data_IF_386047996625
#
_entry.id   IF_386047996625
#
_cell.length_a   1.000
_cell.length_b   1.000
_cell.length_c   1.000
_cell.angle_alpha   90.00
_cell.angle_beta   90.00
_cell.angle_gamma   90.00
#
_symmetry.space_group_name_H-M   'P 1'
#
loop_
_entity.id
_entity.type
_entity.pdbx_description
1 polymer ?
#
# COMPACT_ATOMS: atom_id res chain seq x y z
N UNK A 1 -35.74 3.90 42.95
CA UNK A 1 -36.36 2.89 41.69
C UNK A 1 -35.64 3.72 40.34
N UNK A 2 -34.35 3.96 40.13
CA UNK A 2 -34.28 4.53 38.99
C UNK A 2 -32.81 4.64 38.32
N UNK A 3 -32.55 2.75 38.59
CA UNK A 3 -31.03 2.32 38.59
C UNK A 3 -31.40 1.60 37.00
N UNK A 4 -32.10 1.18 36.53
CA UNK A 4 -32.24 0.46 35.30
C UNK A 4 -31.85 1.24 33.99
N UNK A 5 -32.53 2.98 33.74
CA UNK A 5 -32.30 3.49 32.73
C UNK A 5 -30.63 3.77 32.46
N UNK A 6 -29.85 3.82 33.55
CA UNK A 6 -28.79 4.06 33.70
C UNK A 6 -28.09 2.85 33.19
N UNK A 7 -28.26 1.82 33.60
CA UNK A 7 -27.64 0.56 32.86
C UNK A 7 -27.66 0.43 31.47
N UNK A 8 -28.95 0.60 31.00
CA UNK A 8 -29.20 1.12 29.42
C UNK A 8 -28.20 1.65 28.71
N UNK A 9 -27.73 3.09 29.50
CA UNK A 9 -27.04 4.09 28.52
C UNK A 9 -25.54 3.59 28.62
N UNK A 10 -25.08 3.01 29.88
CA UNK A 10 -23.74 2.29 29.36
C UNK A 10 -23.65 1.09 28.63
N UNK A 11 -24.76 0.40 28.39
CA UNK A 11 -24.26 -0.74 27.57
C UNK A 11 -24.25 -0.18 25.71
N UNK A 12 -25.14 0.75 25.73
CA UNK A 12 -24.83 1.55 24.35
C UNK A 12 -23.39 2.02 24.04
N UNK A 13 -22.55 2.44 24.67
CA UNK A 13 -21.60 2.99 24.65
C UNK A 13 -20.23 1.89 24.78
N UNK A 14 -20.67 0.74 24.51
CA UNK A 14 -19.86 -0.72 24.47
C UNK A 14 -20.37 -1.35 23.23
N UNK A 15 -20.78 -0.49 22.32
CA UNK A 15 -20.73 -1.54 21.37
C UNK A 15 -19.34 -1.40 20.45
N UNK A 16 -19.04 -3.04 20.12
CA UNK A 16 -17.74 -2.94 20.06
C UNK A 16 -17.45 -2.89 18.75
N UNK A 17 -16.71 -1.15 18.27
CA UNK A 17 -16.05 -0.75 17.29
C UNK A 17 -15.66 -1.97 16.63
N UNK A 18 -16.33 -2.54 15.32
CA UNK A 18 -15.56 -3.26 14.39
C UNK A 18 -14.19 -3.28 14.31
N UNK A 19 -13.27 -3.72 15.02
CA UNK A 19 -11.73 -3.34 14.61
C UNK A 19 -11.45 -4.67 13.31
N UNK A 20 -12.13 -4.20 12.52
CA UNK A 20 -10.94 -4.67 11.07
C UNK A 20 -9.49 -4.37 11.35
N UNK A 21 -8.34 -5.08 11.44
CA UNK A 21 -7.25 -4.57 11.85
C UNK A 21 -6.26 -4.47 10.44
N UNK A 22 -6.09 -3.16 10.63
CA UNK A 22 -5.89 -2.29 9.14
C UNK A 22 -4.57 -3.21 8.91
N UNK A 23 -4.71 -3.40 7.61
CA UNK A 23 -3.17 -4.17 7.40
C UNK A 23 -2.13 -3.34 6.20
N UNK A 24 -1.16 -3.14 6.72
CA UNK A 24 -0.20 -2.13 5.93
C UNK A 24 0.57 -2.95 4.82
N UNK A 25 -0.46 -3.63 3.72
CA UNK A 25 0.49 -4.56 2.94
C UNK A 25 0.79 -3.79 1.89
N UNK A 26 2.23 -4.04 1.03
CA UNK A 26 2.85 -3.41 -0.04
C UNK A 26 2.04 -3.20 -0.66
N UNK A 27 2.10 -2.36 -2.33
CA UNK A 27 1.01 -2.73 -3.35
C UNK A 27 2.44 -2.73 -4.14
N UNK A 28 1.60 -4.05 -5.11
CA UNK A 28 2.56 -4.25 -5.99
C UNK A 28 2.28 -3.62 -7.79
N UNK A 29 3.33 -2.94 -7.70
CA UNK A 29 3.04 -2.24 -9.01
C UNK A 29 4.26 -2.59 -10.23
N UNK A 30 3.57 -2.47 -11.50
CA UNK A 30 4.40 -2.17 -12.49
C UNK A 30 4.67 -1.07 -13.31
N UNK A 31 5.26 -0.93 -14.04
CA UNK A 31 6.58 -0.25 -14.87
C UNK A 31 6.90 -0.14 -15.39
N UNK A 32 6.82 0.55 -16.74
CA UNK A 32 7.44 0.83 -18.06
C UNK A 32 8.40 1.91 -18.39
N UNK A 33 9.31 1.64 -18.51
CA UNK A 33 10.75 3.18 -18.71
C UNK A 33 10.52 3.55 -19.64
N UNK A 34 10.60 4.68 -20.08
CA UNK A 34 10.23 5.78 -21.47
C UNK A 34 11.71 5.45 -21.82
N UNK A 35 11.58 5.45 -23.44
CA UNK A 35 13.02 5.19 -23.75
C UNK A 35 13.82 6.20 -24.59
N UNK A 36 13.34 7.48 -23.92
CA UNK A 36 14.16 8.71 -23.68
C UNK A 36 15.90 8.99 -23.54
N UNK A 37 15.86 7.95 -22.63
CA UNK A 37 16.73 7.87 -21.46
C UNK A 37 17.32 6.58 -21.59
N UNK A 38 18.19 6.14 -22.44
CA UNK A 38 18.57 4.44 -22.76
C UNK A 38 19.60 3.90 -21.31
N UNK A 39 20.00 5.37 -20.14
CA UNK A 39 20.58 4.86 -19.05
C UNK A 39 19.73 4.54 -18.24
N UNK A 40 18.06 4.57 -18.32
CA UNK A 40 17.60 4.02 -16.76
C UNK A 40 17.14 2.79 -17.35
N UNK A 41 17.27 2.42 -15.59
CA UNK A 41 16.73 0.76 -15.66
C UNK A 41 16.16 0.69 -14.31
N UNK A 42 15.42 -0.69 -14.13
CA UNK A 42 14.95 -0.73 -13.10
C UNK A 42 15.32 -0.53 -11.67
N UNK A 43 16.05 -0.60 -11.52
CA UNK A 43 16.89 -0.92 -9.96
C UNK A 43 17.08 0.79 -9.67
N UNK A 44 16.91 1.64 -9.96
CA UNK A 44 17.09 2.89 -10.48
C UNK A 44 15.77 3.55 -9.30
N UNK A 45 14.71 3.45 -9.64
CA UNK A 45 13.77 3.15 -9.01
C UNK A 45 13.04 2.03 -8.08
N UNK A 46 13.80 1.00 -7.88
CA UNK A 46 13.50 -0.18 -6.73
C UNK A 46 13.28 -1.52 -7.62
N UNK A 47 13.02 -1.24 -8.59
CA UNK A 47 12.35 -2.54 -8.87
C UNK A 47 13.09 -3.11 -9.92
N UNK A 48 12.83 -4.74 -10.23
CA UNK A 48 13.35 -5.50 -10.90
C UNK A 48 12.66 -5.97 -12.27
N UNK A 49 13.54 -6.40 -13.60
CA UNK A 49 13.20 -6.38 -14.71
C UNK A 49 12.26 -7.90 -14.86
N UNK A 50 11.31 -7.97 -15.59
CA UNK A 50 10.92 -9.17 -15.77
C UNK A 50 11.06 -9.84 -17.58
N UNK A 51 10.47 -11.42 -17.61
CA UNK A 51 10.89 -11.57 -19.18
C UNK A 51 10.10 -11.00 -20.60
N UNK A 52 9.30 -9.86 -19.94
CA UNK A 52 8.76 -8.68 -21.15
C UNK A 52 9.48 -7.26 -20.71
N UNK A 53 10.16 -6.93 -20.25
CA UNK A 53 11.04 -6.09 -20.35
C UNK A 53 10.10 -4.97 -19.50
N UNK A 54 9.41 -5.11 -18.67
CA UNK A 54 8.39 -4.56 -17.44
C UNK A 54 9.31 -5.10 -16.26
N UNK A 55 9.26 -3.34 -15.53
CA UNK A 55 10.03 -3.33 -14.09
C UNK A 55 8.94 -3.63 -13.22
N UNK A 56 8.92 -4.17 -12.06
CA UNK A 56 7.88 -4.56 -10.97
C UNK A 56 9.13 -4.09 -9.57
N UNK A 57 7.84 -3.62 -8.86
CA UNK A 57 8.61 -3.70 -7.49
C UNK A 57 7.13 -3.63 -6.22
N UNK A 58 7.62 -3.63 -5.34
CA UNK A 58 6.11 -3.26 -3.64
C UNK A 58 6.77 -1.87 -3.50
N UNK A 59 5.77 -1.32 -3.33
CA UNK A 59 5.23 -0.06 -3.10
C UNK A 59 4.59 0.49 -1.96
N UNK A 60 4.56 1.89 -1.73
CA UNK A 60 4.00 2.05 0.07
C UNK A 60 2.92 3.52 -0.92
N UNK A 61 2.32 3.92 -0.08
CA UNK A 61 0.77 4.81 -0.58
C UNK A 61 1.70 6.37 -0.67
N UNK A 62 2.79 6.34 -0.47
CA UNK A 62 3.49 7.48 -0.34
C UNK A 62 4.17 7.48 -1.86
N UNK A 63 4.37 6.32 -2.57
CA UNK A 63 5.46 5.78 -3.71
C UNK A 63 6.46 6.01 -3.43
N UNK A 64 7.09 5.20 -2.67
CA UNK A 64 8.55 4.75 -2.16
C UNK A 64 8.34 3.12 -2.27
N UNK A 65 9.38 2.89 -2.52
CA UNK A 65 10.04 0.92 -1.98
C UNK A 65 9.54 0.90 -0.90
N UNK A 66 9.11 -0.59 -0.26
CA UNK A 66 8.64 -0.97 0.52
C UNK A 66 10.39 -1.13 1.53
N UNK A 67 10.18 -0.66 2.53
CA UNK A 67 11.10 -0.65 3.21
C UNK A 67 11.02 -2.07 4.31
N UNK A 68 11.76 -3.15 4.23
CA UNK A 68 10.86 -4.51 5.02
C UNK A 68 9.48 -4.99 4.96
N UNK A 69 9.26 -5.52 5.35
CA UNK A 69 7.95 -6.46 4.87
C UNK A 69 6.70 -6.10 4.71
N UNK A 70 6.36 -4.37 5.29
CA UNK A 70 4.97 -3.96 5.17
C UNK A 70 5.09 -2.39 5.42
N UNK A 71 3.93 -1.51 4.85
CA UNK A 71 4.25 -0.32 4.23
C UNK A 71 3.41 0.19 5.93
N UNK A 72 3.79 -0.37 7.46
CA UNK A 72 3.33 0.35 8.45
C UNK A 72 4.66 1.92 8.56
N UNK A 73 4.01 2.66 9.18
CA UNK A 73 5.17 3.83 9.57
C UNK A 73 5.54 3.76 10.95
N UNK A 74 5.43 2.45 11.21
CA UNK A 74 6.19 1.98 12.58
C UNK A 74 6.28 0.20 12.28
N UNK A 75 6.75 -0.44 13.97
CA UNK A 75 6.67 -1.91 13.62
C UNK A 75 5.20 -2.05 13.40
N UNK A 76 5.19 -3.69 12.69
CA UNK A 76 3.54 -4.60 12.11
C UNK A 76 4.32 -5.43 13.09
N UNK A 77 2.99 -5.82 13.59
CA UNK A 77 3.02 -7.96 13.75
C UNK A 77 2.92 -8.53 12.34
N UNK A 78 3.87 -9.74 12.54
CA UNK A 78 4.22 -10.55 11.55
C UNK A 78 3.34 -10.96 10.41
N UNK A 79 1.54 -10.88 10.25
CA UNK A 79 1.04 -10.79 8.87
C UNK A 79 0.92 -9.34 8.41
N UNK A 80 1.94 -8.05 9.14
CA UNK A 80 1.48 -6.75 8.32
C UNK A 80 0.58 -6.02 9.02
N UNK A 81 -0.09 -6.12 10.17
CA UNK A 81 -1.62 -5.36 10.71
C UNK A 81 -1.02 -4.83 11.61
N UNK A 82 -1.71 -4.17 12.35
CA UNK A 82 -1.82 -3.52 13.36
C UNK A 82 -0.53 -3.14 14.12
N UNK A 83 -0.13 -1.95 12.69
CA UNK A 83 1.33 -1.22 12.71
C UNK A 83 1.32 -0.31 13.68
N UNK A 84 2.47 0.09 14.26
CA UNK A 84 2.93 1.73 15.41
C UNK A 84 2.47 2.39 14.20
N UNK A 85 1.62 3.19 14.69
CA UNK A 85 1.37 4.25 13.84
C UNK A 85 0.39 4.15 12.58
N UNK A 86 -0.34 3.41 12.76
CA UNK A 86 -1.51 2.69 11.45
C UNK A 86 -0.07 3.10 9.55
N UNK A 87 -0.66 2.62 8.74
CA UNK A 87 -0.05 2.46 7.51
C UNK A 87 0.12 4.13 6.62
N UNK A 88 1.37 3.76 5.76
CA UNK A 88 1.75 4.60 5.11
C UNK A 88 0.93 5.33 3.86
N UNK A 89 -0.40 6.28 3.86
CA UNK A 89 -0.67 6.47 3.07
C UNK A 89 -0.70 7.41 2.04
N UNK A 90 -1.53 7.69 0.94
CA UNK A 90 -1.52 8.37 -0.18
C UNK A 90 -1.73 7.32 -1.23
N UNK A 91 -2.04 7.89 -2.44
CA UNK A 91 -1.95 6.72 -3.83
C UNK A 91 -0.66 6.42 -4.65
N UNK A 92 -0.28 5.18 -4.14
CA UNK A 92 0.78 4.58 -4.84
C UNK A 92 1.34 5.37 -5.49
N UNK A 93 0.72 4.51 -7.31
CA UNK A 93 0.80 5.18 -8.29
C UNK A 93 1.22 6.42 -8.55
N UNK A 94 0.35 7.41 -8.33
CA UNK A 94 0.56 8.58 -8.73
C UNK A 94 1.93 9.15 -8.32
N UNK A 95 2.08 9.00 -6.69
CA UNK A 95 2.98 9.27 -5.72
C UNK A 95 4.43 9.12 -6.53
N UNK A 96 4.31 7.41 -6.67
CA UNK A 96 5.86 6.86 -7.44
C UNK A 96 6.03 8.27 -8.60
N UNK A 97 4.85 7.93 -9.57
CA UNK A 97 5.00 8.96 -10.73
C UNK A 97 5.77 9.98 -10.09
N UNK A 98 5.34 10.83 -9.34
CA UNK A 98 5.63 12.01 -9.02
C UNK A 98 6.73 12.02 -8.15
N UNK A 99 7.18 11.16 -7.46
CA UNK A 99 8.46 11.56 -7.18
C UNK A 99 9.57 10.96 -7.48
N UNK A 100 9.21 9.81 -8.61
CA UNK A 100 10.72 9.39 -9.63
C UNK A 100 10.50 10.26 -10.64
N UNK A 101 9.68 11.23 -11.03
CA UNK A 101 9.48 11.88 -12.01
C UNK A 101 8.54 11.22 -13.62
N UNK A 102 7.21 12.35 -13.77
CA UNK A 102 6.54 11.72 -14.96
C UNK A 102 6.96 11.23 -15.98
N UNK A 103 8.20 11.76 -16.86
CA UNK A 103 8.91 11.45 -18.04
C UNK A 103 9.87 10.49 -17.73
N UNK A 104 10.33 9.80 -16.80
CA UNK A 104 10.28 8.51 -16.81
C UNK A 104 9.80 7.30 -16.94
N UNK A 105 8.12 7.29 -17.56
CA UNK A 105 7.51 6.45 -17.73
C UNK A 105 6.49 6.43 -18.65
N UNK A 106 7.02 5.26 -19.36
CA UNK A 106 5.71 5.45 -20.57
C UNK A 106 3.75 4.63 -19.73
N UNK A 107 4.67 4.03 -18.72
CA UNK A 107 3.35 3.13 -18.04
C UNK A 107 3.74 2.86 -16.61
N UNK A 108 2.60 3.53 -14.88
CA UNK A 108 3.12 2.88 -14.16
C UNK A 108 1.30 2.20 -13.54
N UNK A 109 0.95 1.21 -13.10
CA UNK A 109 0.31 1.00 -12.77
C UNK A 109 0.11 -0.03 -11.78
N UNK A 110 -0.73 -1.42 -11.13
CA UNK A 110 -0.96 -2.11 -10.61
C UNK A 110 -0.53 -3.59 -11.53
N UNK A 111 -0.27 -4.52 -10.87
CA UNK A 111 0.37 -6.00 -11.35
C UNK A 111 -0.94 -6.76 -11.45
N UNK A 112 -0.93 -7.12 -12.70
CA UNK A 112 -2.58 -7.37 -13.59
C UNK A 112 -2.64 -8.66 -12.59
N UNK A 113 -2.26 -9.86 -12.23
CA UNK A 113 -2.40 -10.77 -11.16
C UNK A 113 -2.90 -10.83 -9.83
N UNK A 114 -2.40 -9.27 -9.51
CA UNK A 114 -2.94 -9.39 -7.98
C UNK A 114 -4.26 -8.14 -8.16
N UNK A 115 -4.42 -7.33 -9.11
CA UNK A 115 -5.78 -6.71 -9.47
C UNK A 115 -7.00 -7.88 -9.53
N UNK A 116 -7.22 -8.90 -9.92
CA UNK A 116 -7.85 -10.18 -9.96
C UNK A 116 -7.84 -10.85 -8.51
N UNK A 117 -7.19 -10.31 -7.74
CA UNK A 117 -7.15 -11.17 -6.68
C UNK A 117 -7.89 -9.93 -5.58
N UNK A 118 -7.59 -8.75 -5.71
CA UNK A 118 -8.04 -7.63 -4.84
C UNK A 118 -10.01 -7.55 -5.12
N UNK A 119 -10.26 -7.91 -6.39
CA UNK A 119 -11.66 -8.35 -6.74
C UNK A 119 -12.59 -9.20 -6.23
N UNK A 120 -12.02 -10.28 -5.59
CA UNK A 120 -12.48 -11.64 -5.00
C UNK A 120 -12.68 -11.63 -3.81
N UNK A 121 -11.70 -10.73 -2.88
CA UNK A 121 -12.00 -10.83 -1.83
C UNK A 121 -12.22 -9.67 -1.03
#
# INVERSE_FOLDING_TARGET
MFILPYILVIGLLCLPSKTIAECCRPFPVTFHLAKTNSLLNCEMFGGTQDINYACKSNICGDGMNVWGAWCGQGACNPRGCSCVKGCIEGDPIMNFRLKHGLDNFVYVGPQLENYLYHLTH
#
